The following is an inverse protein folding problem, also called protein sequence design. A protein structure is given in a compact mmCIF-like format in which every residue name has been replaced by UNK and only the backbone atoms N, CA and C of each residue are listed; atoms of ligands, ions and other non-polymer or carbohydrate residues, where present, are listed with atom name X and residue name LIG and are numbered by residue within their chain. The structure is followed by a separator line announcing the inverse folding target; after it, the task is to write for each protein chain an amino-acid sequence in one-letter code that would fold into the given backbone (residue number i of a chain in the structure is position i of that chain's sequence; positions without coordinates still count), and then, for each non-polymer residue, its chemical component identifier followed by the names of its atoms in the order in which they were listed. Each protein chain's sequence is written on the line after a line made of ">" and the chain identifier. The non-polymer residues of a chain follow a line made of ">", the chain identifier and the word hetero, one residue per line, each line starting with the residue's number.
data_IF_255276830373
#
_entry.id   IF_255276830373
#
_cell.length_a   1.000
_cell.length_b   1.000
_cell.length_c   1.000
_cell.angle_alpha   90.00
_cell.angle_beta   90.00
_cell.angle_gamma   90.00
#
_symmetry.space_group_name_H-M   'P 1'
#
loop_
_entity.id
_entity.type
_entity.pdbx_description
1 polymer ?
#
# COMPACT_ATOMS: atom_id res chain seq x y z
N UNK A 1 25.37 19.83 -3.53
CA UNK A 1 23.41 19.56 -3.89
C UNK A 1 22.87 19.67 -2.61
N UNK A 2 21.50 20.14 -2.51
CA UNK A 2 20.69 20.32 -1.69
C UNK A 2 20.21 18.69 -0.91
N UNK A 3 20.31 18.82 0.15
CA UNK A 3 20.12 17.25 0.63
C UNK A 3 18.63 17.81 1.06
N UNK A 4 17.78 16.16 1.16
CA UNK A 4 16.27 16.08 1.36
C UNK A 4 16.24 16.63 3.06
N UNK A 5 14.92 17.18 3.73
CA UNK A 5 15.21 17.85 4.96
C UNK A 5 14.36 16.65 5.67
N UNK A 6 15.62 16.43 7.00
CA UNK A 6 14.34 15.48 7.70
C UNK A 6 13.67 16.10 9.01
N UNK A 7 12.65 15.68 8.63
CA UNK A 7 11.14 16.98 8.96
C UNK A 7 10.44 15.44 9.81
N UNK A 8 10.53 14.07 9.23
CA UNK A 8 9.61 13.33 9.44
C UNK A 8 9.33 12.81 11.20
N UNK A 9 9.31 12.69 11.92
CA UNK A 9 8.95 12.06 13.36
C UNK A 9 8.07 10.46 13.57
N UNK A 10 8.33 10.30 14.42
CA UNK A 10 7.47 9.09 14.89
C UNK A 10 5.93 8.83 14.65
N UNK A 11 5.19 10.22 14.93
CA UNK A 11 3.73 10.44 14.89
C UNK A 11 3.73 10.53 13.49
N UNK A 12 4.49 10.88 12.21
CA UNK A 12 4.28 11.27 11.14
C UNK A 12 4.28 10.06 10.29
N UNK A 13 5.54 9.16 10.55
CA UNK A 13 5.31 8.03 10.15
C UNK A 13 4.77 6.50 10.79
N UNK A 14 4.41 6.76 12.04
CA UNK A 14 2.90 6.02 12.17
C UNK A 14 1.77 5.96 11.65
N UNK A 15 1.11 7.44 11.49
CA UNK A 15 -0.32 7.82 10.63
C UNK A 15 -0.04 7.67 9.03
N UNK A 16 1.12 7.78 8.56
CA UNK A 16 1.82 7.50 7.31
C UNK A 16 1.29 6.39 7.17
N UNK A 17 1.96 5.17 7.49
CA UNK A 17 1.73 4.11 7.63
C UNK A 17 0.30 3.20 7.83
N UNK A 18 -1.10 4.28 8.68
CA UNK A 18 -1.77 3.77 8.71
C UNK A 18 -2.75 4.51 7.70
N UNK A 19 -2.46 5.70 7.24
CA UNK A 19 -2.53 6.50 6.41
C UNK A 19 -2.75 6.03 4.81
N UNK A 20 -1.44 5.01 4.50
CA UNK A 20 -1.23 4.73 3.13
C UNK A 20 -2.05 3.55 2.79
N UNK A 21 -2.26 2.75 3.83
CA UNK A 21 -3.02 1.53 3.68
C UNK A 21 -4.16 1.54 4.00
N UNK A 22 -5.80 2.39 5.18
CA UNK A 22 -6.71 2.82 5.02
C UNK A 22 -7.41 3.15 3.66
N UNK A 23 -7.44 3.09 2.96
CA UNK A 23 -7.84 3.27 1.49
C UNK A 23 -9.56 2.71 1.67
N UNK A 24 -9.65 2.19 0.11
CA UNK A 24 -11.56 1.86 0.20
C UNK A 24 -11.62 0.52 0.52
N UNK A 25 -10.63 -0.20 0.67
CA UNK A 25 -10.81 -1.82 0.98
C UNK A 25 -11.33 -1.90 2.22
N UNK A 26 -11.35 -1.67 3.20
CA UNK A 26 -11.76 -1.92 4.48
C UNK A 26 -13.51 -1.69 4.58
N UNK A 27 -14.43 -1.01 3.42
CA UNK A 27 -15.64 -0.25 3.51
C UNK A 27 -16.22 -1.32 1.96
N UNK A 28 -15.54 -2.04 1.03
CA UNK A 28 -15.94 -3.10 0.32
C UNK A 28 -15.85 -4.15 0.21
N UNK A 29 -14.47 -4.99 0.81
CA UNK A 29 -13.66 -6.28 0.75
C UNK A 29 -14.95 -7.11 1.70
N UNK A 30 -14.88 -6.67 2.61
CA UNK A 30 -15.29 -7.58 3.82
C UNK A 30 -16.69 -8.16 3.49
N UNK A 31 -17.81 -8.13 2.37
CA UNK A 31 -18.63 -8.39 2.01
C UNK A 31 -18.38 -9.95 1.23
N UNK A 32 -17.24 -10.21 0.25
CA UNK A 32 -16.59 -10.86 -0.42
C UNK A 32 -15.88 -11.74 0.27
N UNK A 33 -14.70 -11.27 1.39
CA UNK A 33 -14.21 -12.12 2.23
C UNK A 33 -15.16 -12.95 2.95
N UNK A 34 -16.31 -12.33 3.51
CA UNK A 34 -17.17 -13.86 4.24
C UNK A 34 -17.89 -14.31 3.36
N UNK A 35 -18.18 -14.42 2.09
CA UNK A 35 -18.62 -15.01 0.95
C UNK A 35 -17.91 -16.15 0.79
N UNK A 36 -16.29 -16.26 0.77
CA UNK A 36 -15.71 -16.79 0.15
C UNK A 36 -15.14 -17.53 1.33
N UNK A 37 -15.29 -16.90 2.75
CA UNK A 37 -15.13 -18.04 3.87
C UNK A 37 -16.43 -18.88 4.48
N UNK A 38 -17.48 -19.03 3.08
CA UNK A 38 -18.29 -19.79 3.17
C UNK A 38 -19.66 -19.58 4.32
N UNK A 39 -19.60 -18.27 4.25
CA UNK A 39 -20.65 -17.41 5.27
C UNK A 39 -20.01 -17.77 6.32
N UNK A 40 -19.10 -18.11 7.13
CA UNK A 40 -18.59 -17.81 8.53
C UNK A 40 -17.66 -17.37 8.83
N UNK A 41 -18.56 -16.53 10.34
CA UNK A 41 -17.55 -15.50 11.24
C UNK A 41 -15.90 -15.67 10.90
N UNK A 42 -15.81 -17.33 11.90
CA UNK A 42 -14.54 -17.48 12.20
C UNK A 42 -13.68 -17.57 11.48
N UNK A 43 -14.22 -18.16 9.83
CA UNK A 43 -12.70 -18.48 8.75
C UNK A 43 -12.73 -16.95 8.10
N UNK A 44 -13.57 -15.83 7.94
CA UNK A 44 -13.19 -14.85 7.72
C UNK A 44 -12.54 -13.58 8.23
N UNK A 45 -12.95 -13.76 9.91
CA UNK A 45 -12.12 -13.30 10.77
C UNK A 45 -10.60 -13.48 11.08
N UNK A 46 -10.43 -15.18 10.56
CA UNK A 46 -9.00 -15.55 10.23
C UNK A 46 -8.30 -15.06 9.26
N UNK A 47 -9.17 -15.23 8.47
CA UNK A 47 -8.38 -14.21 6.90
C UNK A 47 -7.73 -12.84 7.37
N UNK A 48 -8.55 -12.18 7.61
CA UNK A 48 -8.48 -10.92 8.34
C UNK A 48 -7.24 -10.62 9.35
N UNK A 49 -7.01 -11.67 10.03
CA UNK A 49 -6.03 -12.03 11.36
C UNK A 49 -4.66 -12.01 9.91
N UNK A 50 -4.71 -13.59 9.57
CA UNK A 50 -3.70 -13.56 9.06
C UNK A 50 -3.21 -12.68 7.77
N UNK A 51 -3.74 -12.00 6.95
CA UNK A 51 -3.48 -11.07 6.56
C UNK A 51 -2.33 -9.85 7.01
N UNK A 52 -3.45 -9.69 8.25
CA UNK A 52 -2.58 -8.54 8.97
C UNK A 52 -1.42 -8.86 9.74
N UNK A 53 -1.21 -10.47 10.31
CA UNK A 53 0.13 -10.97 10.55
C UNK A 53 1.43 -10.84 9.20
N UNK A 54 0.65 -11.10 8.50
CA UNK A 54 1.54 -11.47 7.21
C UNK A 54 2.07 -10.08 6.90
N UNK A 55 1.34 -8.99 7.37
CA UNK A 55 2.26 -7.62 7.20
C UNK A 55 2.53 -7.24 7.94
N UNK A 56 2.60 -7.70 9.19
CA UNK A 56 3.20 -7.34 10.21
C UNK A 56 4.06 -7.79 10.54
N UNK A 57 4.31 -8.97 9.87
CA UNK A 57 6.22 -9.70 9.47
C UNK A 57 6.89 -9.38 8.59
N UNK A 58 5.91 -8.78 7.41
CA UNK A 58 6.72 -7.66 6.41
C UNK A 58 7.43 -6.46 7.47
N UNK A 59 6.55 -5.59 7.98
CA UNK A 59 6.68 -4.80 8.77
C UNK A 59 7.72 -4.43 9.35
N UNK A 60 8.08 -5.83 10.42
CA UNK A 60 9.01 -5.92 11.09
C UNK A 60 10.48 -6.28 10.23
N UNK A 61 10.40 -7.04 9.36
CA UNK A 61 11.44 -7.19 8.53
C UNK A 61 11.98 -5.91 7.95
N UNK A 62 11.01 -5.10 7.51
CA UNK A 62 11.59 -3.75 6.59
C UNK A 62 12.11 -2.96 7.77
N UNK A 63 11.61 -2.87 8.81
CA UNK A 63 12.12 -2.40 10.24
C UNK A 63 13.57 -2.27 10.55
N UNK A 64 13.96 -4.18 9.89
CA UNK A 64 15.48 -3.60 10.39
C UNK A 64 15.93 -3.09 9.35
N UNK A 65 15.21 -3.70 7.76
CA UNK A 65 16.39 -3.17 6.69
C UNK A 65 16.09 -1.31 6.56
N UNK A 66 14.82 -0.90 7.01
CA UNK A 66 15.41 0.74 7.08
C UNK A 66 16.02 1.38 8.39
N UNK A 67 16.27 0.55 9.40
CA UNK A 67 17.19 0.94 10.62
C UNK A 67 18.87 0.52 10.30
N UNK A 68 19.11 -0.01 9.49
CA UNK A 68 20.37 -0.30 8.75
C UNK A 68 20.64 0.72 7.74
N UNK A 69 19.96 0.74 6.37
CA UNK A 69 20.21 1.81 5.90
C UNK A 69 18.65 2.85 5.10
N UNK A 70 19.03 3.68 6.21
CA UNK A 70 17.78 4.88 5.86
C UNK A 70 18.34 5.84 4.79
N UNK A 71 18.52 5.17 3.47
CA UNK A 71 18.38 5.72 2.60
C UNK A 71 16.95 6.16 1.95
N UNK A 72 17.00 7.02 1.16
CA UNK A 72 15.64 7.70 0.34
C UNK A 72 15.59 6.74 -0.87
N UNK A 73 14.50 6.12 -1.57
CA UNK A 73 14.24 4.94 -2.01
C UNK A 73 13.79 3.74 -1.85
N UNK A 74 14.18 3.63 -0.11
CA UNK A 74 13.47 2.57 0.68
C UNK A 74 13.90 1.10 -0.28
N UNK A 75 12.76 0.27 -0.87
CA UNK A 75 13.00 -1.46 -1.35
C UNK A 75 13.72 -1.11 -2.37
N UNK A 76 14.07 0.01 -3.45
CA UNK A 76 15.07 0.16 -4.46
C UNK A 76 16.61 0.27 -3.98
N UNK A 77 16.71 0.75 -2.97
CA UNK A 77 18.26 0.70 -2.46
C UNK A 77 18.36 -0.61 -1.80
N UNK A 78 17.48 -0.97 -1.05
CA UNK A 78 17.25 -2.68 0.18
C UNK A 78 17.99 -3.68 -1.66
N UNK A 79 17.32 -3.67 -2.87
CA UNK A 79 17.51 -4.60 -3.67
C UNK A 79 18.60 -3.98 -4.46
N UNK A 80 19.17 -2.90 -5.09
CA UNK A 80 20.31 -2.27 -5.40
C UNK A 80 21.59 -3.00 -4.79
N UNK A 81 21.91 -2.59 -3.31
CA UNK A 81 22.69 -3.14 -2.71
C UNK A 81 22.94 -4.18 -2.38
N UNK A 82 21.93 -4.95 -2.22
CA UNK A 82 21.97 -6.73 -2.40
C UNK A 82 21.95 -7.65 -3.35
N UNK A 83 21.39 -7.23 -4.26
CA UNK A 83 21.02 -7.90 -5.87
C UNK A 83 21.68 -7.50 -7.12
N UNK A 84 22.50 -6.14 -7.17
CA UNK A 84 22.54 -4.98 -7.79
C UNK A 84 21.46 -4.25 -8.77
N UNK A 85 21.96 -3.68 -9.82
CA UNK A 85 21.27 -2.48 -10.23
C UNK A 85 20.29 -3.00 -11.10
N UNK A 86 20.51 -3.83 -11.95
CA UNK A 86 18.90 -4.11 -12.90
C UNK A 86 17.52 -4.92 -11.72
N UNK A 87 17.62 -5.39 -10.37
CA UNK A 87 16.26 -6.18 -9.86
C UNK A 87 15.87 -4.61 -9.36
N UNK A 88 16.99 -3.46 -8.81
CA UNK A 88 16.51 -2.38 -8.43
C UNK A 88 15.70 -1.50 -9.97
N UNK A 89 16.22 -1.57 -10.43
CA UNK A 89 15.99 -0.51 -11.76
C UNK A 89 14.39 -1.15 -12.04
N UNK A 90 13.93 -2.64 -12.13
CA UNK A 90 12.79 -3.13 -12.69
C UNK A 90 12.05 -2.71 -11.58
N UNK A 91 12.22 -2.81 -10.31
CA UNK A 91 11.22 -2.09 -9.30
C UNK A 91 11.11 -0.86 -9.55
N UNK A 92 11.92 0.06 -9.70
CA UNK A 92 11.33 1.33 -10.26
C UNK A 92 11.37 2.28 -10.99
N UNK A 93 11.18 1.58 -12.35
CA UNK A 93 10.16 1.17 -13.33
C UNK A 93 9.32 1.06 -13.51
N UNK A 94 8.66 -0.48 -13.01
CA UNK A 94 7.52 -0.82 -12.51
C UNK A 94 6.47 0.03 -11.52
N UNK A 95 7.43 0.17 -10.62
CA UNK A 95 6.59 1.45 -9.41
C UNK A 95 6.10 2.55 -9.93
N UNK A 96 6.87 3.13 -11.55
CA UNK A 96 6.70 4.56 -11.67
C UNK A 96 5.73 4.18 -12.90
N UNK A 97 5.88 3.43 -13.85
CA UNK A 97 4.65 2.91 -14.89
C UNK A 97 3.57 2.14 -14.29
N UNK A 98 3.69 1.27 -14.19
CA UNK A 98 2.86 0.39 -13.23
C UNK A 98 1.92 0.29 -11.91
N UNK A 99 2.60 0.34 -10.89
CA UNK A 99 2.01 0.55 -9.29
C UNK A 99 1.56 1.73 -9.13
N UNK A 100 2.97 2.66 -8.67
CA UNK A 100 2.59 4.01 -8.36
C UNK A 100 1.50 4.78 -9.12
N UNK A 101 1.68 5.45 -10.19
CA UNK A 101 0.94 5.99 -11.29
C UNK A 101 -0.38 5.12 -11.44
N UNK A 102 -0.78 3.88 -11.48
CA UNK A 102 -1.80 3.55 -11.37
C UNK A 102 -2.73 3.30 -10.16
N UNK A 103 -2.22 3.32 -9.08
CA UNK A 103 -2.54 3.45 -7.63
C UNK A 103 -3.19 5.11 -7.70
N UNK A 104 -2.20 6.10 -7.88
CA UNK A 104 -2.84 7.14 -7.82
C UNK A 104 -4.09 7.59 -8.61
N UNK A 105 -4.00 7.40 -9.93
CA UNK A 105 -4.85 7.35 -10.97
C UNK A 105 -6.46 6.56 -10.35
N UNK A 106 -6.28 5.53 -9.82
CA UNK A 106 -7.35 4.54 -9.50
C UNK A 106 -7.41 5.01 -8.26
N UNK A 107 -7.14 5.59 -7.00
CA UNK A 107 -7.30 6.53 -6.18
C UNK A 107 -8.27 7.51 -6.56
N UNK A 108 -7.56 8.27 -7.60
CA UNK A 108 -8.48 9.67 -8.25
C UNK A 108 -9.47 9.43 -8.83
N UNK A 109 -9.78 8.42 -9.51
CA UNK A 109 -10.88 8.01 -10.17
C UNK A 109 -12.18 7.05 -9.28
N UNK A 110 -11.42 6.71 -8.33
CA UNK A 110 -12.28 6.55 -6.93
C UNK A 110 -12.91 7.62 -6.20
N UNK A 111 -11.93 8.83 -6.16
CA UNK A 111 -12.22 10.09 -5.34
C UNK A 111 -13.59 10.57 -6.37
N UNK A 112 -13.79 11.04 -7.27
CA UNK A 112 -14.66 11.77 -8.04
C UNK A 112 -16.04 10.72 -8.13
N UNK A 113 -15.90 9.44 -8.37
CA UNK A 113 -16.85 8.31 -8.50
C UNK A 113 -17.49 8.49 -6.65
N UNK A 114 -16.94 8.79 -5.93
CA UNK A 114 -17.84 9.09 -4.28
C UNK A 114 -18.51 10.25 -4.15
N UNK A 115 -17.69 11.15 -4.73
CA UNK A 115 -18.25 12.67 -5.16
C UNK A 115 -19.28 12.64 -5.89
N UNK A 116 -19.33 11.65 -7.12
CA UNK A 116 -20.58 12.45 -7.67
C UNK A 116 -22.45 10.90 -7.19
N UNK A 117 -21.78 10.70 -5.40
CA UNK A 117 -22.78 10.43 -5.31
C UNK A 117 -23.29 11.20 -4.17
N UNK A 118 -22.73 12.36 -4.08
CA UNK A 118 -23.28 13.44 -2.97
C UNK A 118 -23.60 14.39 -3.91
N UNK A 119 -23.07 14.98 -5.08
CA UNK A 119 -23.34 15.73 -6.07
C UNK A 119 -23.44 15.13 -7.72
N UNK A 120 -24.27 15.48 -8.10
CA UNK A 120 -24.53 15.04 -9.76
C UNK A 120 -22.87 15.36 -10.19
N UNK A 121 -22.45 14.47 -10.56
CA UNK A 121 -21.62 14.78 -11.97
C UNK A 121 -21.34 14.90 -13.13
N UNK A 122 -21.27 15.08 -14.53
CA UNK A 122 -20.93 14.92 -15.41
C UNK A 122 -19.77 13.88 -15.84
N UNK A 123 -19.82 12.78 -16.97
CA UNK A 123 -18.31 12.15 -17.15
C UNK A 123 -17.34 13.35 -17.23
N UNK A 124 -17.42 13.94 -17.72
CA UNK A 124 -16.33 15.40 -17.81
C UNK A 124 -15.68 15.60 -16.79
N UNK A 125 -17.24 16.21 -15.72
CA UNK A 125 -16.70 16.50 -14.72
C UNK A 125 -15.83 15.65 -13.71
N UNK A 126 -16.27 14.22 -13.54
CA UNK A 126 -15.64 13.35 -12.86
C UNK A 126 -13.84 13.15 -13.69
N UNK A 127 -13.95 13.33 -14.78
CA UNK A 127 -12.31 13.36 -14.97
C UNK A 127 -11.62 14.59 -14.79
N UNK A 128 -12.54 15.69 -14.91
CA UNK A 128 -12.01 16.89 -14.26
C UNK A 128 -11.83 16.75 -12.73
N UNK A 129 -12.80 16.47 -11.92
CA UNK A 129 -12.70 16.27 -10.54
C UNK A 129 -11.49 15.43 -9.79
N UNK A 130 -10.91 14.38 -10.70
CA UNK A 130 -9.76 13.27 -10.71
C UNK A 130 -8.51 14.56 -11.15
N UNK A 131 -8.45 14.66 -11.54
CA UNK A 131 -6.67 16.00 -12.15
C UNK A 131 -6.80 16.96 -11.43
N UNK A 132 -7.75 17.13 -10.76
CA UNK A 132 -8.00 18.36 -10.05
C UNK A 132 -7.15 17.99 -8.39
N UNK A 133 -7.73 16.60 -8.19
CA UNK A 133 -7.26 16.09 -6.96
C UNK A 133 -5.88 15.76 -6.97
N UNK A 134 -5.58 15.15 -8.22
CA UNK A 134 -3.64 15.09 -8.44
C UNK A 134 -3.10 16.21 -8.14
N UNK A 135 -3.64 17.09 -9.32
CA UNK A 135 -2.95 18.97 -9.16
C UNK A 135 -2.70 19.20 -7.74
N UNK A 136 -3.99 19.38 -7.28
CA UNK A 136 -3.60 19.47 -5.78
C UNK A 136 -2.92 18.66 -4.80
N UNK A 137 -2.55 17.81 -4.37
CA UNK A 137 -1.86 17.16 -4.00
C UNK A 137 -0.52 16.79 -4.33
N UNK A 138 0.17 17.47 -6.04
CA UNK A 138 1.08 17.81 -6.70
C UNK A 138 1.75 18.98 -5.89
N UNK A 139 0.78 19.85 -5.52
CA UNK A 139 1.14 21.05 -5.56
C UNK A 139 1.61 20.99 -3.63
N UNK A 140 0.78 20.39 -3.36
CA UNK A 140 0.94 20.45 -1.48
C UNK A 140 2.23 19.46 -1.34
N UNK A 141 2.47 18.51 -1.74
CA UNK A 141 3.77 18.05 -2.02
C UNK A 141 5.12 18.66 -2.01
N UNK A 142 5.07 18.83 -3.24
CA UNK A 142 6.23 20.28 -3.79
C UNK A 142 6.35 21.02 -3.03
N UNK A 143 5.71 22.03 -1.97
CA UNK A 143 5.82 22.91 -1.21
C UNK A 143 6.17 22.53 -0.12
N UNK A 144 6.18 21.03 0.26
CA UNK A 144 7.13 20.36 1.39
C UNK A 144 6.09 19.49 1.94
N UNK A 145 7.60 18.63 2.57
CA UNK A 145 7.27 17.49 2.52
C UNK A 145 6.98 17.60 4.79
N UNK A 146 6.95 18.44 5.12
CA UNK A 146 6.08 18.53 6.52
C UNK A 146 4.95 19.20 6.16
N UNK A 147 4.61 19.93 5.14
CA UNK A 147 2.97 20.52 4.79
C UNK A 147 2.69 18.90 4.37
N UNK A 148 2.90 17.89 3.49
CA UNK A 148 2.19 17.01 2.80
C UNK A 148 2.06 16.21 3.75
N UNK A 149 3.19 15.83 5.07
CA UNK A 149 2.77 14.53 5.94
C UNK A 149 2.02 15.43 7.50
N UNK A 150 1.81 16.85 7.04
CA UNK A 150 0.63 17.45 8.30
C UNK A 150 -0.73 16.88 7.66
N UNK A 151 -0.83 17.19 6.51
CA UNK A 151 -2.04 17.08 5.64
C UNK A 151 -2.43 15.42 5.56
N UNK A 152 -1.32 14.59 6.03
CA UNK A 152 -1.53 13.54 6.14
C UNK A 152 -2.27 12.55 7.24
N UNK A 153 -1.45 13.66 8.08
CA UNK A 153 -1.69 13.19 9.84
C UNK A 153 -3.25 13.62 9.73
N UNK A 154 -3.82 14.73 9.27
CA UNK A 154 -5.00 15.02 9.54
C UNK A 154 -5.94 14.37 9.18
N UNK A 155 -5.99 14.17 7.72
CA UNK A 155 -6.81 12.96 6.80
C UNK A 155 -6.83 11.56 7.48
N UNK A 156 -5.22 11.08 7.87
CA UNK A 156 -5.39 10.09 8.66
C UNK A 156 -6.29 9.97 9.91
N UNK A 157 -5.95 10.97 10.81
CA UNK A 157 -6.92 11.19 12.12
C UNK A 157 -8.04 11.09 11.86
N UNK A 158 -8.70 11.91 11.08
CA UNK A 158 -10.10 12.19 10.33
C UNK A 158 -10.80 10.80 9.93
N UNK A 159 -10.00 9.63 9.38
CA UNK A 159 -10.88 8.72 8.53
C UNK A 159 -11.01 7.83 9.80
N UNK A 160 -9.29 7.05 10.43
CA UNK A 160 -9.64 6.71 11.95
C UNK A 160 -10.64 7.12 12.47
N UNK A 161 -10.46 8.25 13.03
CA UNK A 161 -11.85 8.42 13.89
C UNK A 161 -13.40 8.12 13.49
N UNK A 162 -13.69 8.60 11.96
CA UNK A 162 -14.59 7.90 11.63
C UNK A 162 -15.04 6.76 11.52
N UNK A 163 -13.99 5.81 11.48
CA UNK A 163 -14.27 4.63 11.53
C UNK A 163 -14.52 3.80 13.10
N UNK A 164 -13.57 4.37 14.08
CA UNK A 164 -14.26 4.31 14.99
C UNK A 164 -15.46 4.45 15.37
N UNK A 165 -15.46 5.80 15.71
CA UNK A 165 -17.18 6.27 15.74
C UNK A 165 -18.45 5.12 15.11
N UNK A 166 -18.36 5.22 13.79
CA UNK A 166 -18.85 4.19 12.93
C UNK A 166 -19.07 2.67 13.91
N UNK A 167 -18.07 2.00 13.88
CA UNK A 167 -18.05 0.61 14.69
C UNK A 167 -18.83 1.00 16.00
N UNK A 168 -18.63 2.17 17.41
CA UNK A 168 -19.55 2.43 18.02
C UNK A 168 -20.58 2.24 17.69
N UNK A 169 -21.25 2.97 17.00
CA UNK A 169 -22.54 3.23 16.77
C UNK A 169 -23.38 1.65 16.21
N UNK A 170 -22.68 1.02 15.02
CA UNK A 170 -22.68 -0.55 14.77
C UNK A 170 -22.90 -1.16 16.23
N UNK A 171 -22.40 -0.90 16.93
CA UNK A 171 -22.06 -2.03 18.04
C UNK A 171 -23.61 -1.52 18.86
N UNK A 172 -23.37 -0.32 19.14
CA UNK A 172 -24.52 0.11 20.24
C UNK A 172 -25.85 0.17 19.36
N UNK A 173 -26.32 -0.43 18.55
CA UNK A 173 -27.42 0.09 17.77
C UNK A 173 -27.98 -1.06 17.07
N UNK A 174 -26.75 -2.16 16.37
CA UNK A 174 -26.60 -3.58 15.51
C UNK A 174 -27.78 -4.77 16.18
N UNK A 175 -28.24 -5.34 15.42
CA UNK A 175 -29.06 -6.48 16.09
C UNK A 175 -28.28 -7.66 15.27
N UNK A 176 -27.49 -7.29 14.53
CA UNK A 176 -27.27 -9.13 13.35
C UNK A 176 -26.32 -10.06 14.38
N UNK A 177 -26.18 -9.87 15.59
CA UNK A 177 -25.89 -11.19 16.39
C UNK A 177 -26.75 -11.39 16.74
N UNK A 178 -27.79 -10.83 17.59
CA UNK A 178 -29.09 -11.33 17.85
C UNK A 178 -29.99 -11.85 16.98
N UNK A 179 -29.82 -11.86 15.70
CA UNK A 179 -30.85 -12.86 14.57
C UNK A 179 -29.81 -13.34 13.79
N UNK A 180 -28.91 -13.72 14.34
CA UNK A 180 -27.83 -14.96 13.39
C UNK A 180 -28.07 -15.91 14.19
N UNK A 181 -28.36 -17.57 13.86
CA UNK A 181 -28.16 -19.18 14.26
C UNK A 181 -26.82 -19.38 13.35
N UNK A 182 -26.08 -18.78 12.40
CA UNK A 182 -25.17 -19.03 11.81
C UNK A 182 -23.97 -19.26 12.66
N UNK A 183 -23.59 -20.70 12.46
CA UNK A 183 -22.30 -21.57 13.41
C UNK A 183 -21.54 -20.40 13.26
N UNK A 184 -20.31 -20.59 13.98
CA UNK A 184 -19.43 -19.09 14.18
C UNK A 184 -18.34 -20.13 13.21
N UNK A 185 -18.30 -21.63 13.08
CA UNK A 185 -16.88 -22.23 13.07
C UNK A 185 -17.90 -23.33 11.68
N UNK A 186 -17.02 -24.04 10.92
CA UNK A 186 -17.62 -25.28 9.76
C UNK A 186 -17.56 -26.74 10.53
N UNK A 187 -18.61 -26.97 10.78
CA UNK A 187 -18.45 -28.38 11.28
C UNK A 187 -17.45 -28.96 10.51
N UNK A 188 -16.92 -28.96 9.66
CA UNK A 188 -16.02 -29.62 8.99
C UNK A 188 -15.39 -28.59 7.65
N UNK A 189 -13.48 -29.13 7.78
CA UNK A 189 -12.67 -28.08 7.27
C UNK A 189 -13.09 -29.03 5.93
N UNK A 190 -13.22 -28.26 4.49
CA UNK A 190 -13.70 -28.54 3.20
C UNK A 190 -12.48 -28.10 2.25
N UNK A 191 -11.88 -28.94 1.00
CA UNK A 191 -11.40 -27.70 0.04
C UNK A 191 -11.69 -27.01 -0.53
N UNK A 192 -12.96 -27.03 -0.51
CA UNK A 192 -13.55 -25.39 -1.48
C UNK A 192 -13.74 -23.89 -0.50
N UNK A 193 -13.59 -24.57 1.33
CA UNK A 193 -13.27 -24.02 2.52
C UNK A 193 -12.03 -23.40 1.92
N UNK A 194 -10.83 -23.86 1.97
CA UNK A 194 -9.46 -24.03 1.88
C UNK A 194 -9.23 -22.73 0.50
N UNK A 195 -10.03 -23.44 -0.93
CA UNK A 195 -9.97 -22.82 -1.64
C UNK A 195 -10.42 -21.22 -1.51
N UNK A 196 -11.54 -21.04 -0.80
CA UNK A 196 -12.41 -19.92 -0.43
C UNK A 196 -11.12 -18.97 0.50
N UNK A 197 -10.81 -19.28 0.77
CA UNK A 197 -9.70 -18.90 1.91
C UNK A 197 -8.55 -17.98 1.26
N UNK A 198 -7.92 -18.94 0.07
CA UNK A 198 -7.22 -18.11 -0.80
C UNK A 198 -7.59 -17.00 -1.55
N UNK A 199 -8.42 -17.05 -2.01
CA UNK A 199 -9.44 -16.01 -2.48
C UNK A 199 -9.94 -15.33 -1.75
N UNK A 200 -10.33 -15.04 -0.66
CA UNK A 200 -10.48 -13.86 0.20
C UNK A 200 -9.45 -13.39 0.52
N UNK A 201 -7.79 -14.16 0.74
CA UNK A 201 -6.63 -13.83 1.13
C UNK A 201 -5.77 -12.74 0.14
N UNK A 202 -6.53 -12.59 -1.33
CA UNK A 202 -6.52 -11.77 -2.35
C UNK A 202 -6.46 -10.23 -1.66
N UNK A 203 -8.25 -10.27 -1.30
CA UNK A 203 -8.99 -9.44 -1.09
C UNK A 203 -8.57 -8.25 0.18
N UNK A 204 -7.97 -9.37 0.54
CA UNK A 204 -7.11 -9.19 2.41
C UNK A 204 -6.06 -8.36 2.27
N UNK A 205 -4.84 -8.81 1.86
CA UNK A 205 -3.92 -8.66 1.33
C UNK A 205 -4.06 -7.54 0.46
N UNK A 206 -4.59 -7.24 0.13
CA UNK A 206 -4.58 -5.57 -0.82
C UNK A 206 -4.98 -4.95 0.34
N UNK A 207 -6.35 -4.79 1.07
CA UNK A 207 -6.39 -4.25 1.86
C UNK A 207 -5.87 -3.69 2.97
N UNK A 208 -4.62 -4.76 2.91
CA UNK A 208 -3.26 -4.20 4.28
C UNK A 208 -2.51 -3.70 3.10
N UNK A 209 -2.36 -3.42 1.74
CA UNK A 209 -1.43 -2.72 0.75
C UNK A 209 -1.07 -1.29 1.44
N UNK A 210 0.11 -1.19 1.40
CA UNK A 210 0.61 0.30 1.95
C UNK A 210 1.71 0.63 2.84
N UNK A 211 2.17 -0.30 3.57
CA UNK A 211 2.75 -0.07 4.57
C UNK A 211 4.16 -0.07 4.45
N UNK A 212 4.27 -0.27 3.48
CA UNK A 212 5.91 -0.51 3.17
C UNK A 212 6.63 1.03 2.51
N UNK A 213 5.48 1.36 1.81
CA UNK A 213 5.66 3.03 1.48
C UNK A 213 6.54 4.06 2.05
N UNK A 214 5.90 3.95 3.59
CA UNK A 214 6.68 4.66 4.18
C UNK A 214 8.47 4.80 3.99
N UNK A 215 8.95 3.31 3.71
CA UNK A 215 10.12 3.37 3.88
C UNK A 215 10.52 3.47 2.85
N UNK A 216 10.15 4.68 1.53
CA UNK A 216 10.54 5.22 0.34
C UNK A 216 11.48 6.38 1.16
N UNK A 217 10.76 7.17 1.94
CA UNK A 217 11.16 8.57 2.81
C UNK A 217 12.47 8.17 3.21
N UNK A 218 13.10 7.52 3.97
CA UNK A 218 14.09 7.29 4.88
C UNK A 218 14.98 8.17 4.66
N UNK A 219 15.06 9.00 3.90
CA UNK A 219 16.14 9.75 4.03
C UNK A 219 15.34 11.21 4.85
N UNK A 220 14.42 11.55 5.27
CA UNK A 220 13.73 12.42 5.50
C UNK A 220 12.91 12.52 6.88
N UNK A 221 13.91 11.27 7.52
CA UNK A 221 13.26 10.58 8.77
C UNK A 221 14.14 11.31 9.92
N UNK A 222 13.37 11.58 11.21
CA UNK A 222 14.31 11.96 11.99
C UNK A 222 14.55 10.92 12.93
N UNK A 223 15.99 10.06 13.45
CA UNK A 223 16.24 9.42 14.51
C UNK A 223 15.50 7.74 13.52
N UNK A 224 15.92 7.44 11.92
CA UNK A 224 15.00 6.37 11.12
C UNK A 224 15.85 5.22 11.71
N UNK A 225 16.95 5.02 12.29
CA UNK A 225 17.41 3.71 12.84
C UNK A 225 16.13 3.42 14.53
N UNK A 226 15.64 4.30 15.25
CA UNK A 226 14.52 4.16 16.13
C UNK A 226 13.08 4.40 15.51
N UNK A 227 12.98 5.54 14.82
CA UNK A 227 11.40 5.53 14.26
C UNK A 227 11.05 4.52 13.66
N UNK A 228 11.56 4.06 12.62
CA UNK A 228 11.13 3.00 11.59
C UNK A 228 10.43 1.85 12.03
N UNK A 229 11.41 0.67 13.04
CA UNK A 229 10.49 0.28 13.30
C UNK A 229 9.53 0.53 14.54
N UNK A 230 9.51 0.68 15.25
CA UNK A 230 8.26 1.93 15.99
C UNK A 230 7.46 2.02 15.16
N UNK A 231 6.95 2.93 14.05
CA UNK A 231 6.29 3.09 13.46
C UNK A 231 5.89 1.92 12.82
N UNK A 232 6.69 1.29 11.74
CA UNK A 232 5.86 0.02 11.38
C UNK A 232 5.52 -0.43 12.06
N UNK A 233 5.94 -1.05 13.13
CA UNK A 233 4.94 -2.21 14.10
C UNK A 233 3.79 -1.12 14.55
N UNK A 234 3.74 -0.36 15.36
CA UNK A 234 2.92 0.22 15.72
C UNK A 234 1.63 0.52 15.20
N UNK A 235 1.79 0.90 13.31
CA UNK A 235 1.09 1.44 12.26
C UNK A 235 0.67 -0.28 12.10
N UNK A 236 1.00 -0.88 11.81
CA UNK A 236 0.52 -2.04 11.53
C UNK A 236 0.00 -3.21 12.24
N UNK A 237 0.04 -3.01 13.86
CA UNK A 237 -0.64 -3.12 14.84
C UNK A 237 -1.98 -2.85 14.95
N UNK A 238 -2.12 -1.07 15.07
CA UNK A 238 -3.19 -0.36 15.10
C UNK A 238 -3.98 -0.92 13.59
N UNK A 239 -3.64 -1.02 12.49
CA UNK A 239 -4.33 -1.25 11.40
C UNK A 239 -5.03 -3.05 11.37
N UNK A 240 -4.56 -3.87 11.80
CA UNK A 240 -5.35 -5.11 12.13
C UNK A 240 -5.93 -4.89 12.98
N UNK A 241 -5.75 -4.35 14.65
CA UNK A 241 -6.84 -3.93 15.54
C UNK A 241 -8.22 -3.41 15.09
N UNK A 242 -8.14 -1.86 13.84
CA UNK A 242 -9.06 -1.20 13.34
C UNK A 242 -9.82 -2.11 12.64
N UNK A 243 -9.05 -3.26 11.59
CA UNK A 243 -9.68 -4.05 10.64
C UNK A 243 -11.02 -5.28 11.54
N UNK A 244 -10.32 -5.60 11.87
CA UNK A 244 -10.74 -6.77 12.77
C UNK A 244 -12.40 -6.23 13.79
N UNK A 245 -11.87 -5.26 14.50
CA UNK A 245 -12.83 -4.42 14.72
C UNK A 245 -13.90 -3.92 14.03
N UNK A 246 -14.11 -3.24 12.62
CA UNK A 246 -14.58 -2.60 11.87
C UNK A 246 -15.32 -4.09 11.27
N UNK A 247 -14.91 -5.08 11.34
CA UNK A 247 -15.22 -6.54 10.85
C UNK A 247 -16.43 -6.78 11.46
N UNK A 248 -16.15 -6.91 12.48
CA UNK A 248 -17.42 -7.23 13.92
C UNK A 248 -18.40 -6.37 14.07
N UNK A 249 -17.63 -4.99 13.48
CA UNK A 249 -19.06 -3.96 13.51
C UNK A 249 -19.82 -4.28 13.07
N UNK A 250 -19.41 -4.30 11.97
CA UNK A 250 -20.34 -5.05 10.17
C UNK A 250 -20.98 -6.43 10.33
N UNK A 251 -20.56 -7.03 11.10
CA UNK A 251 -21.15 -8.64 11.74
C UNK A 251 -22.62 -8.02 12.89
N UNK A 252 -22.16 -7.14 13.76
CA UNK A 252 -22.84 -6.97 14.56
C UNK A 252 -23.84 -6.40 14.21
N UNK A 253 -24.25 -5.24 13.12
CA UNK A 253 -24.96 -4.49 12.45
C UNK A 253 -25.84 -5.43 11.08
N UNK A 254 -25.54 -6.47 10.20
CA UNK A 254 -25.95 -6.76 9.21
C UNK A 254 -26.57 -8.47 9.72
N UNK A 255 -25.72 -8.68 10.76
CA UNK A 255 -25.53 -10.44 10.49
C UNK A 255 -24.23 -11.08 9.47
N UNK A 256 -23.98 -12.35 9.21
CA UNK A 256 -23.13 -12.55 8.19
C UNK A 256 -23.84 -13.14 7.30
N UNK A 257 -25.06 -13.06 6.74
CA UNK A 257 -26.02 -13.27 5.56
C UNK A 257 -25.81 -12.22 4.78
N UNK A 258 -26.18 -10.96 5.51
CA UNK A 258 -26.00 -9.45 5.06
C UNK A 258 -24.55 -8.84 4.86
N UNK A 259 -24.07 -8.78 5.54
CA UNK A 259 -22.39 -8.45 4.87
C UNK A 259 -22.20 -9.76 3.69
N UNK A 260 -21.93 -10.45 4.00
CA UNK A 260 -21.93 -11.66 2.61
C UNK A 260 -22.57 -10.79 1.29
N UNK A 261 -23.88 -10.85 1.64
CA UNK A 261 -24.83 -9.77 0.63
C UNK A 261 -24.37 -8.45 0.26
N UNK A 262 -23.53 -7.98 0.89
CA UNK A 262 -23.33 -6.34 0.28
C UNK A 262 -22.00 -6.49 -0.47
N UNK A 263 -22.49 -5.59 -1.49
CA UNK A 263 -21.23 -4.48 -2.15
C UNK A 263 -20.60 -3.27 -1.44
N UNK A 264 -21.40 -2.91 -0.76
CA UNK A 264 -20.84 -1.76 0.33
C UNK A 264 -21.29 -2.11 1.42
N UNK A 265 -20.34 -2.73 2.53
CA UNK A 265 -20.77 -2.96 4.14
C UNK A 265 -20.77 -1.91 4.86
N UNK A 266 -19.92 -0.77 4.40
CA UNK A 266 -20.05 -0.09 5.53
C UNK A 266 -21.05 1.11 5.62
N UNK A 267 -21.64 1.46 4.03
CA UNK A 267 -22.76 2.04 4.06
C UNK A 267 -23.82 1.00 4.21
N UNK A 268 -23.96 -0.07 4.18
CA UNK A 268 -25.63 -0.51 4.33
C UNK A 268 -25.26 -0.92 5.67
N UNK A 269 -24.60 -1.33 6.05
CA UNK A 269 -24.24 -1.16 7.96
C UNK A 269 -24.95 0.16 8.66
N UNK A 270 -24.38 1.21 8.20
CA UNK A 270 -24.54 2.24 8.49
C UNK A 270 -26.15 2.73 8.03
N UNK A 271 -26.47 2.59 7.01
CA UNK A 271 -28.19 2.91 6.50
C UNK A 271 -29.41 1.83 7.52
N UNK A 272 -28.91 0.11 8.00
CA UNK A 272 -29.45 -0.48 8.46
C UNK A 272 -29.46 0.42 9.79
N UNK A 273 -29.36 0.53 10.50
CA UNK A 273 -28.68 0.80 12.13
C UNK A 273 -29.04 2.33 12.04
N UNK A 274 -28.31 3.36 11.41
CA UNK A 274 -29.50 4.72 11.67
C UNK A 274 -30.37 5.26 10.84
N UNK A 275 -29.70 5.53 9.91
CA UNK A 275 -30.40 5.84 8.66
C UNK A 275 -30.08 6.05 7.07
N UNK A 276 -30.67 6.04 6.14
CA UNK A 276 -30.36 6.07 4.72
C UNK A 276 -29.49 7.29 4.12
N UNK A 277 -29.03 8.53 5.15
CA UNK A 277 -28.73 9.78 4.87
C UNK A 277 -27.00 10.02 5.65
N UNK A 278 -27.14 8.68 6.24
CA UNK A 278 -26.16 8.04 7.39
C UNK A 278 -24.87 7.31 5.74
N UNK A 279 -25.21 6.80 4.86
CA UNK A 279 -24.54 6.79 3.68
C UNK A 279 -23.77 7.33 2.97
N UNK A 280 -24.48 8.49 3.28
CA UNK A 280 -23.84 9.74 2.82
C UNK A 280 -22.38 10.00 3.51
N UNK A 281 -22.60 9.97 4.70
CA UNK A 281 -21.27 10.25 5.87
C UNK A 281 -19.84 9.14 5.55
N UNK A 282 -20.71 7.90 4.86
CA UNK A 282 -19.58 6.65 4.57
C UNK A 282 -18.71 7.08 3.70
N UNK A 283 -19.76 7.85 2.15
CA UNK A 283 -19.11 8.41 1.23
C UNK A 283 -18.09 9.48 1.69
N UNK A 284 -18.43 10.42 1.99
CA UNK A 284 -17.78 11.35 2.90
C UNK A 284 -16.16 11.14 3.62
N UNK A 285 -16.04 9.54 4.27
CA UNK A 285 -15.04 9.28 5.11
C UNK A 285 -14.46 8.26 3.43
N UNK A 286 -15.02 7.38 3.02
CA UNK A 286 -14.04 7.38 1.72
C UNK A 286 -13.58 8.25 0.81
N UNK A 287 -14.28 9.70 0.74
CA UNK A 287 -13.38 10.22 0.00
C UNK A 287 -12.27 11.04 0.29
N UNK A 288 -12.38 10.85 2.18
CA UNK A 288 -11.20 11.46 2.82
C UNK A 288 -10.14 10.27 2.73
N UNK A 289 -10.42 9.22 2.73
CA UNK A 289 -9.70 7.85 2.62
C UNK A 289 -9.12 7.69 1.55
N UNK A 290 -9.58 8.01 0.28
CA UNK A 290 -9.05 7.64 -0.68
C UNK A 290 -7.81 8.91 -1.37
N UNK A 291 -8.35 10.33 -0.93
CA UNK A 291 -7.74 11.07 -1.00
C UNK A 291 -6.38 10.76 -0.25
N UNK A 292 -6.39 10.80 1.08
CA UNK A 292 -5.54 10.46 2.31
C UNK A 292 -4.12 9.25 1.71
N UNK A 293 -4.95 8.12 1.05
CA UNK A 293 -3.90 7.15 0.32
C UNK A 293 -3.56 7.58 -0.82
N UNK A 294 -3.89 8.40 -1.75
CA UNK A 294 -3.74 8.92 -2.91
C UNK A 294 -1.86 9.82 -2.53
N UNK A 295 -2.45 11.02 -1.26
CA UNK A 295 -1.19 11.71 -1.00
C UNK A 295 -0.22 11.19 -0.10
N UNK A 296 -0.17 9.83 0.75
CA UNK A 296 1.17 9.04 0.87
C UNK A 296 1.54 8.73 -0.49
N UNK A 297 0.98 8.10 -1.10
CA UNK A 297 1.48 7.89 -2.79
C UNK A 297 2.53 8.96 -3.45
N UNK A 298 1.72 10.16 -3.67
CA UNK A 298 2.30 11.13 -4.22
C UNK A 298 3.91 11.73 -2.96
N UNK A 299 3.30 11.59 -2.08
CA UNK A 299 4.89 11.44 -0.98
C UNK A 299 5.90 10.73 -0.81
N UNK A 300 5.54 9.63 -1.10
CA UNK A 300 6.72 8.39 -1.08
C UNK A 300 7.75 8.02 -1.95
N UNK A 301 6.69 7.61 -2.78
CA UNK A 301 7.13 7.26 -4.26
C UNK A 301 7.93 7.67 -5.25
N UNK A 302 8.02 9.20 -5.15
CA UNK A 302 8.80 10.05 -5.68
C UNK A 302 10.31 10.05 -5.08
N UNK A 303 10.68 9.29 -3.80
CA UNK A 303 11.76 9.36 -3.29
C UNK A 303 12.33 8.36 -4.31
N UNK A 304 11.76 7.32 -5.00
CA UNK A 304 12.40 6.02 -5.29
C UNK A 304 13.10 6.38 -6.66
N UNK A 305 11.90 7.21 -7.65
CA UNK A 305 12.59 8.01 -8.64
C UNK A 305 14.24 9.06 -8.19
N UNK A 306 13.55 9.70 -7.43
CA UNK A 306 14.87 10.49 -7.16
C UNK A 306 15.86 9.52 -6.90
N UNK A 307 16.49 8.57 -6.37
CA UNK A 307 17.21 7.46 -6.03
C UNK A 307 18.05 6.88 -6.96
N UNK A 308 16.67 6.70 -8.32
CA UNK A 308 16.70 6.15 -9.54
C UNK A 308 18.24 6.84 -10.26
N UNK A 309 17.70 8.24 -10.39
CA UNK A 309 18.07 9.09 -11.07
C UNK A 309 19.24 9.55 -10.43
N UNK A 310 19.68 9.93 -9.20
CA UNK A 310 21.17 9.76 -8.40
C UNK A 310 21.79 8.85 -8.93
N UNK A 311 21.36 7.00 -8.89
CA UNK A 311 22.16 6.34 -9.58
C UNK A 311 22.23 6.33 -10.99
N UNK A 312 22.00 7.26 -11.40
CA UNK A 312 22.01 7.32 -13.39
C UNK A 312 21.37 6.39 -14.14
N UNK A 313 20.20 5.63 -13.40
CA UNK A 313 19.06 4.78 -13.85
C UNK A 313 17.89 5.48 -14.44
N UNK A 314 17.59 6.37 -14.67
CA UNK A 314 16.55 7.06 -14.58
C UNK A 314 17.08 8.85 -15.09
N UNK A 315 15.63 9.43 -15.73
CA UNK A 315 15.95 11.07 -16.19
C UNK A 315 16.74 11.59 -15.07
N UNK A 316 18.18 11.99 -15.37
CA UNK A 316 18.79 12.94 -14.33
C UNK A 316 18.06 14.39 -13.59
N UNK A 317 17.32 14.69 -14.21
CA UNK A 317 16.28 15.93 -13.65
C UNK A 317 15.48 15.30 -12.81
N UNK A 318 15.13 14.11 -12.18
CA UNK A 318 14.86 13.66 -11.20
C UNK A 318 15.11 13.58 -9.73
N UNK A 319 16.63 13.94 -10.65
CA UNK A 319 17.55 13.96 -9.00
C UNK A 319 17.58 14.87 -8.56
N UNK A 320 17.02 16.33 -9.20
CA UNK A 320 16.93 17.56 -8.10
C UNK A 320 15.74 18.10 -7.84
N UNK A 321 16.70 18.66 -6.27
CA UNK A 321 15.81 19.28 -5.14
C UNK A 321 16.03 20.15 -5.22
N UNK A 322 14.63 20.69 -4.75
CA UNK A 322 13.92 22.17 -5.42
C UNK A 322 14.63 22.94 -4.28
N UNK A 323 14.83 24.18 -4.57
CA UNK A 323 15.93 24.83 -3.89
C UNK A 323 15.06 25.36 -2.30
N UNK A 324 14.08 25.80 -2.67
CA UNK A 324 13.72 26.32 -2.00
C UNK A 324 12.82 25.84 -0.90
N UNK A 325 12.24 24.68 -1.41
CA UNK A 325 10.98 23.55 -0.62
C UNK A 325 11.80 21.90 -0.21
N UNK A 326 13.40 21.97 -0.46
CA UNK A 326 13.59 20.92 -0.40
C UNK A 326 13.10 19.45 0.08
N UNK A 327 12.29 19.07 -2.00
CA UNK A 327 11.47 18.40 -2.68
C UNK A 327 12.03 17.83 -3.58
N UNK A 328 11.96 16.37 -3.86
CA UNK A 328 12.06 16.57 -5.20
C UNK A 328 10.94 16.76 -6.03
N UNK A 329 10.81 17.91 -6.67
CA UNK A 329 9.77 18.31 -6.90
C UNK A 329 9.61 17.84 -8.68
N UNK A 330 10.50 17.97 -9.25
CA UNK A 330 10.10 17.12 -10.95
C UNK A 330 10.23 15.46 -10.65
N UNK A 331 10.49 14.91 -9.96
CA UNK A 331 9.94 13.71 -9.34
C UNK A 331 8.78 13.16 -8.88
N UNK A 332 8.14 14.39 -8.59
CA UNK A 332 6.62 14.32 -7.99
C UNK A 332 5.85 14.82 -9.20
N UNK A 333 6.30 15.68 -9.51
CA UNK A 333 5.58 16.24 -11.33
C UNK A 333 5.64 15.24 -12.02
N UNK A 334 6.11 14.19 -12.30
CA UNK A 334 6.87 13.11 -13.74
C UNK A 334 5.76 12.21 -12.88
N UNK A 335 5.67 12.01 -11.69
CA UNK A 335 4.72 10.31 -11.17
C UNK A 335 3.57 10.98 -11.16
N UNK A 336 3.14 12.23 -10.69
CA UNK A 336 1.83 13.26 -10.47
C UNK A 336 0.94 13.08 -12.11
N UNK A 337 2.03 13.93 -13.30
CA UNK A 337 1.68 14.10 -14.71
C UNK A 337 1.40 12.39 -15.16
N UNK A 338 2.31 11.42 -14.97
CA UNK A 338 1.97 10.06 -15.91
C UNK A 338 0.20 9.32 -14.93
N UNK A 339 0.31 9.58 -13.36
CA UNK A 339 -0.86 9.07 -13.13
C UNK A 339 -2.82 10.19 -13.82
N UNK A 340 -2.07 11.15 -13.94
CA UNK A 340 -2.93 11.69 -14.83
C UNK A 340 -3.63 11.70 -15.88
N UNK A 341 -2.25 11.01 -16.99
CA UNK A 341 -2.41 10.52 -18.05
C UNK A 341 -3.26 9.30 -17.80
N UNK A 342 -3.36 8.38 -17.19
CA UNK A 342 -3.84 7.35 -16.57
C UNK A 342 -5.44 7.43 -15.84
N UNK A 343 -5.31 8.16 -15.37
CA UNK A 343 -6.86 8.52 -15.16
C UNK A 343 -7.67 8.91 -16.22
N UNK A 344 -7.04 9.52 -16.88
CA UNK A 344 -8.08 9.94 -18.39
C UNK A 344 -7.85 8.85 -19.00
N UNK A 345 -6.93 7.84 -19.64
CA UNK A 345 -7.36 6.84 -20.39
C UNK A 345 -8.00 5.60 -19.61
N UNK A 346 -7.83 5.28 -18.63
CA UNK A 346 -8.15 3.88 -17.98
C UNK A 346 -9.43 3.45 -17.65
N UNK A 347 -9.33 2.42 -16.99
CA UNK A 347 -10.84 2.06 -16.18
C UNK A 347 -9.98 1.18 -15.03
N UNK A 348 -10.45 1.96 -13.67
CA UNK A 348 -10.20 1.38 -12.81
C UNK A 348 -9.69 -0.36 -12.27
N UNK A 349 -10.65 -0.82 -12.60
CA UNK A 349 -10.59 -2.55 -12.03
C UNK A 349 -9.05 -3.32 -12.94
N UNK A 350 -8.60 -2.69 -14.07
CA UNK A 350 -7.66 -3.34 -14.86
C UNK A 350 -6.64 -3.30 -14.07
N UNK A 351 -5.94 -1.81 -13.96
CA UNK A 351 -4.85 -1.17 -13.28
C UNK A 351 -4.63 -1.78 -12.03
N UNK A 352 -5.57 -2.31 -10.96
CA UNK A 352 -5.23 -2.73 -9.59
C UNK A 352 -4.84 -3.92 -9.46
N UNK A 353 -5.23 -5.21 -10.18
CA UNK A 353 -5.34 -6.14 -10.39
C UNK A 353 -3.49 -6.45 -10.59
N UNK A 354 -2.89 -5.27 -11.39
CA UNK A 354 -1.44 -5.65 -12.21
C UNK A 354 -0.86 -4.99 -11.07
N UNK A 355 -1.10 -4.01 -10.28
CA UNK A 355 -0.16 -3.09 -8.74
C UNK A 355 0.00 -4.39 -8.05
N UNK A 356 -0.56 -5.02 -7.38
CA UNK A 356 -0.80 -6.20 -6.55
C UNK A 356 0.39 -7.07 -6.87
N UNK A 357 0.05 -7.71 -8.01
CA UNK A 357 1.01 -8.75 -8.75
C UNK A 357 2.55 -8.58 -8.53
N UNK A 358 2.75 -7.39 -9.23
CA UNK A 358 4.18 -7.02 -9.62
C UNK A 358 4.65 -6.61 -7.68
N UNK A 359 3.65 -5.68 -7.02
CA UNK A 359 3.98 -5.26 -5.84
C UNK A 359 4.69 -6.66 -4.98
N UNK A 360 3.97 -7.49 -4.32
CA UNK A 360 4.49 -8.62 -3.65
C UNK A 360 5.78 -9.52 -4.23
N UNK A 361 5.93 -9.40 -5.59
CA UNK A 361 7.52 -9.77 -6.32
C UNK A 361 8.44 -9.33 -5.79
N UNK A 362 8.14 -8.07 -5.81
CA UNK A 362 9.58 -6.89 -5.19
C UNK A 362 9.52 -6.96 -3.15
N UNK A 363 8.35 -7.29 -3.10
CA UNK A 363 8.56 -7.12 -1.50
C UNK A 363 8.77 -8.29 -1.19
N UNK A 364 8.57 -9.60 -1.71
CA UNK A 364 9.59 -10.56 -1.28
C UNK A 364 10.87 -10.60 -1.66
N UNK A 365 11.57 -10.24 -2.45
CA UNK A 365 12.62 -10.02 -2.72
C UNK A 365 13.38 -8.89 -2.19
N UNK A 366 12.51 -7.94 -1.42
CA UNK A 366 13.39 -6.88 -1.09
C UNK A 366 13.45 -7.85 1.05
N UNK A 367 12.25 -8.61 1.44
CA UNK A 367 12.72 -9.32 2.66
C UNK A 367 13.59 -10.17 2.40
N UNK A 368 14.00 -10.96 1.20
CA UNK A 368 15.15 -11.28 1.27
C UNK A 368 16.10 -10.91 1.51
N UNK A 369 16.45 -9.88 1.45
CA UNK A 369 17.46 -8.59 1.01
C UNK A 369 18.45 -9.09 2.59
N UNK A 370 17.37 -8.95 3.88
CA UNK A 370 17.73 -9.17 5.29
C UNK A 370 19.13 -10.36 5.28
N UNK A 371 18.55 -11.56 5.14
CA UNK A 371 19.52 -12.07 4.53
C UNK A 371 21.10 -12.07 4.16
N UNK A 372 21.21 -11.41 3.23
CA UNK A 372 21.94 -10.97 2.34
C UNK A 372 22.91 -10.15 3.06
N UNK A 373 22.05 -8.77 4.02
CA UNK A 373 22.60 -7.54 4.71
C UNK A 373 23.44 -8.35 6.04
N UNK A 374 22.63 -9.43 6.66
CA UNK A 374 23.46 -9.86 7.99
C UNK A 374 24.43 -10.84 7.52
N UNK A 375 24.63 -11.31 6.25
CA UNK A 375 25.97 -12.43 5.84
C UNK A 375 26.98 -11.13 5.97
N UNK A 376 26.90 -10.18 4.76
CA UNK A 376 27.86 -9.17 4.06
C UNK A 376 28.70 -7.89 5.23
N UNK A 377 27.72 -8.01 6.01
CA UNK A 377 28.05 -6.85 7.48
C UNK A 377 27.16 -7.27 8.29
N UNK A 378 28.33 -8.48 8.96
CA UNK A 378 27.64 -9.40 10.63
C UNK A 378 28.07 -7.92 11.54
N UNK A 379 28.47 -7.39 11.58
CA UNK A 379 29.25 -6.16 12.54
C UNK A 379 28.45 -5.09 12.38
N UNK A 380 27.72 -4.87 11.43
CA UNK A 380 26.99 -3.67 11.06
C UNK A 380 26.03 -3.42 12.37
N UNK A 381 26.18 -2.08 13.33
CA UNK A 381 25.24 -1.37 14.13
C UNK A 381 23.74 -1.70 13.58
N UNK A 382 23.19 -2.75 14.71
CA UNK A 382 21.25 -2.85 13.80
C UNK A 382 20.58 -2.90 15.46
N UNK A 383 20.48 -1.01 15.67
CA UNK A 383 19.41 -0.81 16.84
C UNK A 383 18.49 -1.43 17.16
N UNK A 384 17.62 -2.22 15.92
CA UNK A 384 16.90 -2.36 15.82
C UNK A 384 17.07 -4.39 14.78
N UNK A 385 16.79 -5.10 15.95
CA UNK A 385 16.55 -6.69 14.93
C UNK A 385 14.95 -7.82 15.13
N UNK A 386 15.32 -7.83 13.86
CA UNK A 386 13.66 -8.48 13.41
C UNK A 386 13.71 -9.72 14.74
N UNK A 387 12.70 -9.39 14.99
CA UNK A 387 12.26 -10.54 16.11
C UNK A 387 11.58 -11.78 15.82
N UNK A 388 11.94 -13.06 16.13
CA UNK A 388 12.20 -14.52 15.12
C UNK A 388 12.35 -14.58 14.14
N UNK A 389 13.62 -13.87 13.85
CA UNK A 389 14.62 -14.26 13.03
C UNK A 389 15.13 -15.74 12.66
N UNK A 390 15.49 -16.70 12.06
CA UNK A 390 15.24 -16.01 10.48
C UNK A 390 13.40 -16.31 10.00
N UNK A 391 12.43 -16.66 10.83
CA UNK A 391 11.47 -17.52 10.54
C UNK A 391 10.27 -16.15 10.42
N UNK A 392 10.74 -15.34 11.04
CA UNK A 392 9.65 -13.85 10.71
C UNK A 392 9.92 -13.55 9.15
N UNK A 393 11.11 -13.15 8.75
CA UNK A 393 11.11 -12.82 7.28
C UNK A 393 10.92 -13.70 6.14
N UNK A 394 11.31 -15.34 6.67
CA UNK A 394 11.04 -16.57 6.05
C UNK A 394 9.96 -16.47 5.60
N UNK A 395 8.53 -16.73 6.63
CA UNK A 395 7.39 -16.81 6.41
C UNK A 395 6.85 -15.34 5.67
N UNK A 396 6.92 -14.09 5.69
CA UNK A 396 6.61 -13.41 4.56
C UNK A 396 7.53 -13.79 3.20
N UNK A 397 8.53 -13.85 3.05
CA UNK A 397 8.83 -14.40 1.71
C UNK A 397 7.97 -15.54 0.97
N UNK A 398 7.76 -16.89 2.28
CA UNK A 398 7.30 -17.69 1.68
C UNK A 398 5.47 -17.23 1.13
N UNK A 399 4.87 -16.32 1.97
CA UNK A 399 3.69 -15.71 1.81
C UNK A 399 3.67 -14.77 0.71
N UNK A 400 4.57 -13.96 0.24
CA UNK A 400 4.31 -13.42 -1.11
C UNK A 400 4.69 -14.36 -2.26
N UNK A 401 5.74 -15.44 -2.23
CA UNK A 401 6.18 -16.67 -3.19
C UNK A 401 4.16 -17.37 -3.75
N UNK A 402 3.76 -17.46 -2.42
CA UNK A 402 2.47 -18.70 -2.58
C UNK A 402 1.48 -17.68 -3.66
N UNK A 403 1.28 -15.99 -2.84
CA UNK A 403 0.48 -15.47 -3.60
C UNK A 403 0.30 -15.19 -4.92
N UNK A 404 1.94 -15.17 -5.62
CA UNK A 404 3.07 -14.66 -6.52
C UNK A 404 2.11 -15.93 -7.57
N UNK A 405 2.45 -16.90 -6.98
CA UNK A 405 2.60 -17.89 -8.07
C UNK A 405 0.67 -18.34 -7.97
N UNK A 406 0.09 -18.17 -6.79
CA UNK A 406 -1.84 -18.61 -7.05
C UNK A 406 -1.90 -17.64 -8.09
N UNK A 407 -1.35 -16.27 -7.48
CA UNK A 407 -1.74 -15.09 -8.50
C UNK A 407 -1.90 -15.72 -9.90
N UNK A 408 -0.26 -15.69 -10.45
CA UNK A 408 -0.18 -15.91 -11.97
C UNK A 408 -0.59 -17.19 -12.20
N UNK A 409 -1.09 -18.55 -11.70
CA UNK A 409 -1.55 -19.53 -12.06
C UNK A 409 -3.29 -19.51 -12.71
N UNK A 410 -3.95 -18.53 -11.23
CA UNK A 410 -5.25 -18.08 -11.92
C UNK A 410 -5.30 -17.58 -13.14
N UNK A 411 -4.60 -16.37 -12.97
CA UNK A 411 -4.82 -15.44 -13.84
C UNK A 411 -3.97 -15.77 -15.68
N UNK A 412 -3.51 -16.60 -15.83
CA UNK A 412 -2.76 -17.34 -16.84
C UNK A 412 -3.70 -18.03 -17.47
N UNK A 413 -4.59 -18.81 -16.77
CA UNK A 413 -5.50 -19.50 -16.75
C UNK A 413 -7.29 -18.54 -17.61
N UNK A 414 -7.73 -17.69 -16.66
CA UNK A 414 -8.49 -17.03 -16.32
C UNK A 414 -8.78 -15.70 -17.24
N UNK A 415 -7.52 -15.34 -17.17
CA UNK A 415 -7.29 -13.55 -18.20
C UNK A 415 -5.66 -13.58 -18.07
N UNK A 416 -5.42 -14.52 -19.41
CA UNK A 416 -4.13 -14.23 -20.19
C UNK A 416 -3.20 -13.09 -20.91
N UNK A 417 -4.32 -12.60 -20.91
CA UNK A 417 -4.22 -11.72 -21.72
C UNK A 417 -3.98 -10.09 -21.33
N UNK A 418 -4.01 -9.79 -19.41
CA UNK A 418 -4.16 -9.34 -18.79
C UNK A 418 -2.84 -9.57 -18.07
N UNK A 419 -2.52 -10.94 -17.71
CA UNK A 419 -1.39 -11.33 -17.01
C UNK A 419 -0.12 -11.27 -18.16
N UNK A 420 -0.18 -10.90 -19.01
CA UNK A 420 0.80 -10.75 -20.68
C UNK A 420 1.34 -9.69 -20.22
N UNK A 421 0.27 -8.32 -20.28
CA UNK A 421 0.43 -6.95 -20.27
C UNK A 421 1.43 -6.79 -18.97
N UNK A 422 0.58 -7.26 -17.50
CA UNK A 422 1.18 -7.01 -16.43
C UNK A 422 3.20 -7.10 -16.09
N UNK A 423 2.92 -8.65 -16.90
CA UNK A 423 4.91 -9.05 -17.42
C UNK A 423 5.10 -8.53 -18.71
N UNK A 424 4.74 -8.17 -19.16
CA UNK A 424 4.93 -7.03 -19.90
C UNK A 424 5.49 -5.90 -19.74
N UNK A 425 4.92 -4.94 -18.64
CA UNK A 425 5.41 -4.07 -18.65
C UNK A 425 6.55 -3.80 -17.70
N UNK A 426 6.88 -5.23 -16.78
CA UNK A 426 8.16 -5.51 -16.29
C UNK A 426 9.26 -5.33 -17.18
N UNK A 427 9.03 -6.50 -18.44
CA UNK A 427 10.26 -7.17 -19.27
C UNK A 427 10.30 -5.86 -19.91
N UNK A 428 9.23 -4.57 -20.33
CA UNK A 428 9.89 -3.48 -20.86
C UNK A 428 10.93 -2.86 -20.32
N UNK A 429 11.09 -2.86 -18.96
CA UNK A 429 11.92 -2.31 -18.53
C UNK A 429 13.20 -2.99 -18.36
N UNK A 430 13.84 -4.12 -18.94
CA UNK A 430 14.92 -4.62 -19.33
C UNK A 430 15.68 -3.84 -20.81
N UNK A 431 14.88 -4.22 -21.38
CA UNK A 431 15.21 -2.57 -22.79
C UNK A 431 16.10 -1.37 -22.14
N UNK A 432 14.73 -0.97 -21.39
CA UNK A 432 15.20 0.37 -20.54
C UNK A 432 16.23 0.16 -19.91
N UNK A 433 16.52 -0.76 -19.12
CA UNK A 433 17.48 -0.75 -18.04
C UNK A 433 19.01 -0.63 -19.01
N UNK A 434 19.10 -1.47 -19.87
CA UNK A 434 20.37 -1.94 -20.85
C UNK A 434 20.90 -0.16 -21.71
N UNK A 435 19.95 0.72 -22.03
CA UNK A 435 20.06 1.97 -23.06
C UNK A 435 20.42 3.18 -21.90
N UNK A 436 19.66 2.85 -20.13
CA UNK A 436 20.38 3.68 -19.48
C UNK A 436 21.76 3.48 -19.12
N UNK A 437 22.00 2.13 -18.68
CA UNK A 437 23.26 1.28 -18.22
C UNK A 437 24.12 1.86 -19.54
N UNK A 438 24.16 1.91 -20.49
CA UNK A 438 24.88 2.21 -22.13
C UNK A 438 25.33 3.69 -22.05
N UNK A 439 24.13 4.45 -21.19
CA UNK A 439 24.91 6.12 -21.50
C UNK A 439 25.39 6.22 -20.73
N UNK A 440 25.50 5.59 -19.16
CA UNK A 440 26.29 5.82 -18.09
C UNK A 440 26.98 5.21 -17.28
N UNK A 441 28.17 4.65 -17.98
CA UNK A 441 28.73 3.50 -17.71
C UNK A 441 29.95 3.60 -16.19
N UNK A 442 29.46 5.30 -16.17
CA UNK A 442 31.06 5.74 -14.84
C UNK A 442 30.12 5.21 -13.24
N UNK A 443 29.22 4.99 -13.65
CA UNK A 443 27.99 5.11 -12.39
C UNK A 443 27.45 3.47 -11.82
N UNK A 444 27.85 2.71 -12.55
CA UNK A 444 28.10 1.29 -12.57
C UNK A 444 28.41 0.18 -11.22
N UNK A 445 29.60 1.11 -10.66
CA UNK A 445 30.22 0.16 -9.88
C UNK A 445 29.13 0.07 -8.40
N UNK A 446 28.72 -1.14 -8.07
CA UNK A 446 27.63 -1.40 -7.55
C UNK A 446 28.22 -0.57 -5.73
N UNK A 447 26.78 0.24 -5.16
CA UNK A 447 27.54 1.26 -4.00
C UNK A 447 27.78 -0.20 -2.66
N UNK A 448 29.51 -0.06 -3.27
CA UNK A 448 30.02 -0.98 -1.76
C UNK A 448 29.39 -0.52 -0.67
N UNK A 449 28.74 -1.98 -0.04
CA UNK A 449 28.41 -2.48 1.21
C UNK A 449 29.89 -2.72 1.69
N UNK A 450 30.26 -1.28 2.54
CA UNK A 450 31.92 -1.15 3.08
C UNK A 450 32.20 -2.72 3.25
N UNK A 451 32.98 -3.26 2.54
CA UNK A 451 33.50 -4.23 3.07
C UNK A 451 33.80 -4.53 4.02
N UNK A 452 33.50 -5.36 5.77
CA UNK A 452 34.12 -5.18 7.03
C UNK A 452 35.38 -5.42 7.06
N UNK A 453 35.97 -4.20 7.11
CA UNK A 453 37.31 -4.20 7.19
C UNK A 453 37.76 -4.56 9.26
#
# INVERSE_FOLDING_TARGET
>A
MTKLARVLGLRDLTLLTIGSVIGSGIFLVPGEVLKHAGGQIGPAMLVWLVGGVLSLLGALTYGELSAVNPKAGGIYVHLRDCFGPLPAFLFGWTLFFAMNGGTVATLAVAFSTMLSQIIPLSGAMTKIVSITMIAVLTLVNIKGTRESADLQNWTTGIKVGAILLMAVALFAFGHGFSTSTAAIWPSAFSGSLASGFGLAMIGVLWAYEGWQYVTFSAGEVVNPQRNYPRALFVGTAALIAIYLLANLAYLAALGPAGVAGSTSVAAESLTAVVNPTAAKLIALTILVSVFSAANSNVLTCPRVYYAMANDGLFFHKLAEVHPRFGTPAFAIIAGSSWAAVLALAGSFTELLTYVIFCGWIFYGLCAATIFVYRKRIPDAERPYRVPGYPWTPLLFIVAAFVLVANTLFNNLRDQPGKTGLALGSIALGLPAYFIWRARNTAILEPPVIPDAN
#
